data_IF_838484100925
#
_entry.id   IF_838484100925
#
_cell.length_a   1.000
_cell.length_b   1.000
_cell.length_c   1.000
_cell.angle_alpha   90.00
_cell.angle_beta   90.00
_cell.angle_gamma   90.00
#
_symmetry.space_group_name_H-M   'P 1'
#
loop_
_entity.id
_entity.type
_entity.pdbx_description
1 polymer ?
#
# COMPACT_ATOMS: atom_id res chain seq x y z
N UNK A 1 4.15 -14.81 -1.48
CA UNK A 1 4.41 -15.25 -0.29
C UNK A 1 3.16 -14.91 0.39
N UNK A 2 2.60 -15.73 0.94
CA UNK A 2 1.61 -15.67 1.82
C UNK A 2 1.76 -15.32 3.51
N UNK A 3 1.17 -13.80 3.28
CA UNK A 3 1.12 -12.95 4.68
C UNK A 3 -0.10 -12.54 5.30
N UNK A 4 -1.25 -13.01 4.98
CA UNK A 4 -2.24 -12.93 5.65
C UNK A 4 -2.57 -14.15 7.09
N UNK A 5 -2.49 -13.82 8.30
CA UNK A 5 -2.78 -14.70 9.11
C UNK A 5 -3.72 -15.47 9.44
N UNK A 6 -5.09 -15.41 8.52
CA UNK A 6 -6.40 -15.87 8.18
C UNK A 6 -5.89 -17.01 6.88
N UNK A 7 -5.43 -16.75 6.15
CA UNK A 7 -4.66 -17.56 5.22
C UNK A 7 -3.73 -19.04 5.76
N UNK A 8 -3.02 -19.14 4.61
CA UNK A 8 -1.87 -20.39 4.87
C UNK A 8 -2.48 -22.29 4.08
N UNK A 9 -3.30 -21.64 3.42
CA UNK A 9 -4.13 -22.62 2.29
C UNK A 9 -3.20 -23.47 1.56
N UNK A 10 -2.15 -22.32 0.96
CA UNK A 10 -1.41 -23.20 -0.23
C UNK A 10 -1.16 -24.27 -0.40
N UNK A 11 -0.13 -24.18 1.39
CA UNK A 11 0.39 -25.92 1.80
C UNK A 11 -0.67 -27.03 1.52
N UNK A 12 -2.12 -26.72 2.12
CA UNK A 12 -3.35 -27.95 1.65
C UNK A 12 -3.51 -27.88 0.78
N UNK A 13 -3.90 -27.11 -0.06
CA UNK A 13 -3.95 -26.89 -1.65
C UNK A 13 -3.23 -27.40 -2.78
N UNK A 14 -1.81 -27.40 -2.04
CA UNK A 14 -0.63 -27.89 -3.23
C UNK A 14 -0.34 -28.83 -2.85
N UNK A 15 -0.58 -29.73 -1.47
CA UNK A 15 -0.03 -30.61 -1.29
C UNK A 15 1.84 -30.45 -0.58
N UNK A 16 2.32 -29.01 -0.43
CA UNK A 16 3.76 -28.98 -0.19
C UNK A 16 3.66 -29.44 0.74
N UNK A 17 5.24 -29.17 1.49
CA UNK A 17 5.92 -29.51 2.64
C UNK A 17 5.46 -28.51 3.78
N UNK A 18 5.72 -28.63 4.81
CA UNK A 18 5.50 -27.11 6.32
C UNK A 18 6.73 -26.81 6.09
N UNK A 19 7.60 -26.96 5.81
CA UNK A 19 8.66 -26.52 5.40
C UNK A 19 9.97 -26.84 4.49
N UNK A 20 10.46 -25.81 3.31
CA UNK A 20 10.81 -24.21 3.87
C UNK A 20 9.23 -23.65 3.07
N UNK A 21 9.37 -22.21 4.19
CA UNK A 21 8.07 -21.06 4.35
C UNK A 21 8.30 -20.09 5.18
N UNK A 22 6.96 -19.07 5.49
CA UNK A 22 7.25 -18.01 6.05
C UNK A 22 7.64 -18.12 7.61
N UNK A 23 8.11 -19.35 8.43
CA UNK A 23 8.40 -19.76 9.42
C UNK A 23 9.75 -19.30 9.29
N UNK A 24 9.68 -20.82 8.81
CA UNK A 24 11.86 -20.78 8.55
C UNK A 24 12.54 -19.60 7.86
N UNK A 25 11.91 -19.01 7.07
CA UNK A 25 11.94 -17.72 6.83
C UNK A 25 12.42 -16.62 7.77
N UNK A 26 11.32 -16.60 8.42
CA UNK A 26 11.52 -15.47 9.61
C UNK A 26 12.49 -15.84 10.36
N UNK A 27 12.91 -17.37 10.77
CA UNK A 27 13.89 -17.33 11.90
C UNK A 27 15.17 -17.49 11.05
N UNK A 28 15.17 -17.44 9.62
CA UNK A 28 16.88 -17.62 8.80
C UNK A 28 17.31 -15.64 8.94
N UNK A 29 15.83 -15.33 8.74
CA UNK A 29 16.21 -13.82 8.61
C UNK A 29 16.77 -12.96 9.71
N UNK A 30 16.70 -13.32 11.13
CA UNK A 30 17.28 -12.78 12.11
C UNK A 30 18.89 -12.91 12.12
N UNK A 31 19.60 -13.59 11.32
CA UNK A 31 21.00 -14.28 11.03
C UNK A 31 21.52 -13.97 9.62
N UNK A 32 20.62 -13.60 8.95
CA UNK A 32 21.32 -12.87 6.94
C UNK A 32 20.46 -12.05 6.80
N UNK A 33 21.13 -11.18 6.14
CA UNK A 33 20.74 -10.17 5.16
C UNK A 33 20.99 -10.54 3.67
N UNK A 34 21.38 -11.95 3.20
CA UNK A 34 21.11 -12.16 2.16
C UNK A 34 19.99 -11.90 1.04
N UNK A 35 20.28 -11.19 0.11
CA UNK A 35 18.91 -10.62 -0.79
C UNK A 35 18.61 -12.04 -0.98
N UNK A 36 19.54 -13.82 -1.65
CA UNK A 36 18.94 -14.82 -2.43
C UNK A 36 17.86 -15.33 -0.83
N UNK A 37 17.99 -14.78 0.22
CA UNK A 37 17.05 -15.85 1.73
C UNK A 37 15.95 -15.84 0.97
N UNK A 38 15.16 -14.81 0.37
CA UNK A 38 13.67 -14.88 0.17
C UNK A 38 13.22 -16.70 -0.42
N UNK A 39 14.20 -16.79 -1.59
CA UNK A 39 14.38 -17.76 -2.55
C UNK A 39 14.21 -19.33 -1.81
N UNK A 40 15.20 -18.72 -1.03
CA UNK A 40 15.63 -20.44 -0.36
C UNK A 40 14.60 -20.87 0.47
N UNK A 41 13.54 -20.13 0.82
CA UNK A 41 12.94 -20.40 1.59
C UNK A 41 11.72 -20.55 0.61
N UNK A 42 11.39 -21.04 -0.31
CA UNK A 42 9.71 -21.02 -1.59
C UNK A 42 9.73 -22.80 -1.60
N UNK A 43 9.02 -22.90 -1.64
CA UNK A 43 9.05 -24.11 -2.29
C UNK A 43 8.07 -23.58 -3.58
N UNK A 44 8.05 -24.97 -4.46
CA UNK A 44 7.35 -24.70 -6.19
C UNK A 44 6.00 -24.59 -6.59
N UNK A 45 4.87 -24.06 -6.83
CA UNK A 45 3.59 -24.15 -7.41
C UNK A 45 3.92 -25.11 -8.29
N UNK A 46 2.34 -25.57 -8.92
CA UNK A 46 2.39 -26.82 -10.18
C UNK A 46 2.65 -24.66 -11.41
N UNK A 47 3.87 -25.85 -12.08
CA UNK A 47 4.38 -24.87 -13.28
C UNK A 47 5.62 -23.11 -12.52
N UNK A 48 6.32 -24.03 -11.87
CA UNK A 48 6.89 -23.82 -11.18
C UNK A 48 7.19 -22.47 -10.94
N UNK A 49 6.16 -21.76 -10.09
CA UNK A 49 6.31 -20.37 -9.82
C UNK A 49 6.52 -20.81 -7.67
N UNK A 50 7.92 -19.88 -7.43
CA UNK A 50 8.37 -20.26 -6.22
C UNK A 50 6.95 -19.45 -5.52
N UNK A 51 7.03 -20.12 -4.34
CA UNK A 51 5.84 -19.78 -3.22
C UNK A 51 6.27 -19.90 -1.55
N UNK A 52 6.37 -18.97 -1.00
CA UNK A 52 6.61 -18.43 0.39
C UNK A 52 5.14 -19.11 1.45
N UNK A 53 5.04 -20.01 1.66
CA UNK A 53 3.92 -20.23 2.34
C UNK A 53 4.02 -20.31 3.27
N UNK A 54 2.63 -19.64 4.43
CA UNK A 54 2.11 -19.30 5.43
C UNK A 54 1.84 -20.46 6.46
N UNK A 55 2.19 -20.68 7.27
CA UNK A 55 1.33 -21.61 8.14
C UNK A 55 -0.63 -21.83 8.18
N UNK A 56 -0.64 -23.05 8.58
CA UNK A 56 -2.17 -22.55 8.84
C UNK A 56 -2.84 -22.29 10.13
N UNK A 57 -1.85 -22.18 10.85
CA UNK A 57 -1.75 -21.64 12.21
C UNK A 57 -1.56 -20.25 11.88
N UNK A 58 -2.68 -19.42 12.67
CA UNK A 58 -2.53 -17.96 12.61
C UNK A 58 -1.80 -17.02 13.22
N UNK A 59 -1.48 -17.77 14.55
CA UNK A 59 -0.79 -17.00 15.57
C UNK A 59 0.86 -17.50 15.42
N UNK A 60 0.87 -18.36 14.77
CA UNK A 60 2.34 -19.00 14.22
C UNK A 60 2.42 -18.03 12.60
N UNK A 61 1.69 -18.01 12.12
CA UNK A 61 1.52 -16.66 11.08
C UNK A 61 2.12 -15.30 11.58
N UNK A 62 1.24 -14.76 12.49
CA UNK A 62 1.25 -13.57 12.64
C UNK A 62 2.72 -13.16 13.39
N UNK A 63 3.19 -13.97 14.41
CA UNK A 63 4.69 -14.00 15.01
C UNK A 63 5.68 -13.87 13.89
N UNK A 64 5.43 -14.75 12.81
CA UNK A 64 6.70 -14.94 11.97
C UNK A 64 6.80 -13.18 10.91
N UNK A 65 5.28 -12.76 10.79
CA UNK A 65 5.12 -11.49 9.91
C UNK A 65 5.94 -10.59 10.47
N UNK A 66 5.50 -10.60 12.39
CA UNK A 66 6.01 -9.76 13.06
C UNK A 66 7.58 -9.53 13.06
N UNK A 67 7.77 -10.87 13.42
CA UNK A 67 9.60 -11.04 13.27
C UNK A 67 10.08 -10.28 11.62
N UNK A 68 9.48 -10.91 10.57
CA UNK A 68 9.82 -10.36 9.40
C UNK A 68 10.10 -8.60 9.46
N UNK A 69 9.16 -8.08 9.70
CA UNK A 69 8.62 -6.73 9.83
C UNK A 69 9.76 -6.05 10.59
N UNK A 70 10.07 -6.54 11.54
CA UNK A 70 10.99 -5.72 12.61
C UNK A 70 12.16 -4.99 12.03
N UNK A 71 12.37 -4.11 11.49
CA UNK A 71 13.76 -3.58 11.03
C UNK A 71 15.37 -3.98 11.64
N UNK A 72 15.36 -4.53 13.01
CA UNK A 72 16.83 -5.12 13.30
C UNK A 72 16.68 -6.29 12.50
N UNK A 73 15.47 -6.82 12.23
CA UNK A 73 16.24 -8.44 12.02
C UNK A 73 15.21 -8.80 10.59
N UNK A 74 14.61 -8.49 9.54
CA UNK A 74 13.94 -8.90 8.77
C UNK A 74 12.96 -7.80 7.75
N UNK A 75 12.90 -6.91 8.02
CA UNK A 75 12.46 -5.77 6.93
C UNK A 75 13.09 -5.69 6.03
N UNK A 76 14.43 -5.82 5.32
CA UNK A 76 15.18 -5.84 4.20
C UNK A 76 14.98 -7.12 3.41
N UNK A 77 14.48 -8.28 3.97
CA UNK A 77 14.51 -9.19 3.41
C UNK A 77 13.49 -9.40 1.67
N UNK A 78 12.21 -9.02 2.05
CA UNK A 78 11.79 -8.68 1.00
C UNK A 78 12.07 -8.06 -0.17
N UNK A 79 12.47 -6.67 0.68
CA UNK A 79 13.19 -5.64 -0.30
C UNK A 79 14.38 -5.54 -0.85
N UNK A 80 15.16 -6.60 -0.52
CA UNK A 80 16.62 -7.26 -1.23
C UNK A 80 16.34 -8.38 -2.50
N UNK A 81 14.72 -9.31 -2.04
CA UNK A 81 14.74 -10.26 -3.29
C UNK A 81 13.57 -9.33 -4.07
N UNK A 82 13.29 -8.16 -3.57
CA UNK A 82 12.73 -7.30 -5.00
C UNK A 82 13.07 -6.17 -5.66
N UNK A 83 14.25 -6.26 -4.96
CA UNK A 83 15.39 -5.27 -5.54
C UNK A 83 16.39 -6.00 -6.44
N UNK A 84 16.46 -8.11 -6.55
CA UNK A 84 16.66 -8.47 -7.16
C UNK A 84 16.18 -8.11 -9.22
N UNK A 85 17.29 -8.18 -9.99
CA UNK A 85 17.38 -8.11 -11.17
C UNK A 85 16.23 -9.17 -12.09
N UNK A 86 15.41 -8.41 -12.90
CA UNK A 86 13.90 -9.90 -13.68
C UNK A 86 13.13 -9.91 -12.36
N UNK A 87 13.21 -10.02 -10.83
CA UNK A 87 12.34 -10.27 -9.94
C UNK A 87 11.10 -9.63 -9.53
N UNK A 88 9.84 -10.10 -9.45
CA UNK A 88 8.64 -9.33 -8.70
C UNK A 88 8.48 -10.34 -7.91
N UNK A 89 8.37 -9.73 -6.48
CA UNK A 89 7.85 -10.20 -5.18
C UNK A 89 6.08 -9.82 -5.09
N UNK A 90 5.26 -10.83 -5.33
CA UNK A 90 3.89 -10.52 -4.82
C UNK A 90 3.16 -11.11 -3.31
N UNK A 91 3.18 -10.01 -2.77
CA UNK A 91 2.39 -10.85 -1.48
C UNK A 91 1.20 -10.25 -1.23
N UNK A 92 0.55 -11.45 -0.62
CA UNK A 92 -0.83 -11.62 -0.32
C UNK A 92 -0.62 -11.20 1.21
N UNK A 93 -1.19 -10.10 1.34
CA UNK A 93 -1.32 -9.67 2.80
C UNK A 93 -3.07 -9.53 3.52
N UNK A 94 -3.76 -10.25 2.82
CA UNK A 94 -5.52 -10.79 3.09
C UNK A 94 -6.02 -9.32 3.41
N UNK A 95 -6.43 -9.40 4.63
CA UNK A 95 -7.76 -8.02 5.53
C UNK A 95 -6.56 -7.49 5.87
N UNK A 96 -6.38 -5.94 6.03
CA UNK A 96 -5.67 -4.98 6.57
C UNK A 96 -6.72 -4.20 7.19
N UNK A 97 -5.98 -4.44 8.58
CA UNK A 97 -6.64 -3.51 9.55
C UNK A 97 -5.71 -3.00 10.62
N UNK A 98 -6.16 -1.85 11.61
CA UNK A 98 -4.82 -1.04 12.05
C UNK A 98 -3.97 -2.27 12.96
N UNK A 99 -4.27 -3.53 13.35
CA UNK A 99 -3.09 -4.24 13.98
C UNK A 99 -2.75 -5.36 12.99
N UNK A 100 -2.50 -5.25 11.77
CA UNK A 100 -2.27 -6.23 10.76
C UNK A 100 -0.53 -6.49 10.57
N UNK A 101 -0.03 -7.70 11.29
CA UNK A 101 1.13 -7.98 10.89
C UNK A 101 2.01 -7.50 9.80
N UNK A 102 0.93 -7.54 8.39
CA UNK A 102 1.44 -7.12 6.81
C UNK A 102 1.54 -5.61 6.67
N UNK A 103 1.28 -4.91 8.19
CA UNK A 103 1.13 -3.43 7.35
C UNK A 103 2.62 -3.09 7.20
N UNK A 104 3.44 -3.17 7.67
CA UNK A 104 5.06 -3.05 7.61
C UNK A 104 5.55 -3.41 6.39
N UNK A 105 4.85 -4.58 5.48
CA UNK A 105 5.26 -5.11 4.22
C UNK A 105 4.28 -4.13 3.24
N UNK A 106 3.05 -3.92 3.16
CA UNK A 106 2.00 -2.67 2.24
C UNK A 106 3.26 -1.47 2.30
N UNK A 107 3.42 -1.27 3.86
CA UNK A 107 3.90 0.25 3.76
C UNK A 107 5.43 -0.18 2.69
N UNK A 108 5.78 -0.80 2.68
CA UNK A 108 7.05 -0.89 2.08
C UNK A 108 6.65 -1.35 0.94
N UNK A 109 5.79 -1.79 -0.07
CA UNK A 109 5.55 -1.75 -1.29
C UNK A 109 5.94 -0.81 -2.33
N UNK A 110 6.10 -1.50 -3.32
CA UNK A 110 6.03 -0.05 -4.48
C UNK A 110 4.75 0.10 -5.42
N UNK A 111 3.66 -1.35 -5.37
CA UNK A 111 2.62 -0.88 -5.43
C UNK A 111 1.79 -1.38 -4.74
N UNK A 112 0.79 -1.89 -4.13
CA UNK A 112 -0.69 -2.11 -3.84
C UNK A 112 -1.92 -2.05 -4.68
N UNK A 113 -2.23 -3.41 -4.58
CA UNK A 113 -3.42 -3.51 -5.25
C UNK A 113 -4.42 -3.86 -4.28
N UNK A 114 -5.85 -2.78 -3.81
CA UNK A 114 -6.80 -3.24 -3.55
C UNK A 114 -8.00 -3.74 -3.56
N UNK A 115 -8.18 -4.86 -2.88
CA UNK A 115 -9.42 -5.38 -3.68
C UNK A 115 -11.01 -5.19 -2.59
N UNK A 116 -11.86 -4.77 -3.34
CA UNK A 116 -12.69 -4.34 -2.67
C UNK A 116 -14.03 -4.92 -3.23
N UNK A 117 -15.50 -5.39 -2.60
CA UNK A 117 -16.99 -5.16 -3.20
C UNK A 117 -17.27 -3.72 -3.72
N UNK A 118 -18.10 -4.18 -4.47
CA UNK A 118 -18.98 -2.39 -5.10
C UNK A 118 -19.96 -2.56 -4.42
N UNK A 119 -20.53 -2.66 -3.33
CA UNK A 119 -22.28 -2.79 -3.03
C UNK A 119 -22.28 -1.53 -1.77
N UNK A 120 -23.10 -0.87 -1.44
CA UNK A 120 -23.01 0.49 -0.70
C UNK A 120 -22.72 0.23 0.64
N UNK A 121 -22.79 -0.81 1.26
CA UNK A 121 -22.21 -1.09 2.77
C UNK A 121 -20.65 -1.23 2.59
N UNK A 122 -20.14 -2.11 1.85
CA UNK A 122 -18.84 -2.62 1.41
C UNK A 122 -18.03 -0.70 0.75
N UNK A 123 -18.43 0.04 0.52
CA UNK A 123 -18.27 1.17 -0.07
C UNK A 123 -18.15 2.01 0.96
N UNK A 124 -19.56 2.44 1.87
CA UNK A 124 -19.08 2.89 2.71
C UNK A 124 -18.45 2.82 3.80
N UNK A 125 -18.11 1.78 3.89
CA UNK A 125 -16.98 1.43 5.08
C UNK A 125 -15.37 1.66 3.95
N UNK A 126 -15.25 1.53 2.73
CA UNK A 126 -14.38 1.91 2.41
C UNK A 126 -13.86 3.14 2.56
N UNK A 127 -15.00 4.48 1.94
CA UNK A 127 -14.72 6.02 2.08
C UNK A 127 -13.99 6.30 3.02
N UNK A 128 -14.67 5.92 4.25
CA UNK A 128 -13.70 6.74 5.23
C UNK A 128 -12.46 5.98 5.84
N UNK A 129 -12.42 4.79 4.93
CA UNK A 129 -10.82 4.34 5.29
C UNK A 129 -9.52 5.03 3.96
N UNK A 130 -10.22 5.70 2.52
CA UNK A 130 -9.46 5.97 1.25
C UNK A 130 -8.37 7.31 1.80
N UNK A 131 -8.48 7.87 2.66
CA UNK A 131 -7.57 8.89 3.20
C UNK A 131 -6.49 7.96 3.69
N UNK A 132 -6.45 6.91 4.34
CA UNK A 132 -5.59 6.65 5.46
C UNK A 132 -4.96 5.47 4.37
N UNK A 133 -5.81 4.53 3.53
CA UNK A 133 -5.11 3.72 2.74
C UNK A 133 -4.35 4.29 1.40
N UNK A 134 -4.45 5.54 0.71
CA UNK A 134 -3.76 6.01 -0.05
C UNK A 134 -2.72 6.79 0.53
N UNK A 135 -2.71 6.66 1.65
CA UNK A 135 -1.07 7.10 2.21
C UNK A 135 -0.06 5.83 3.06
N UNK A 136 -0.97 4.24 2.20
CA UNK A 136 0.17 3.60 2.97
C UNK A 136 1.09 2.60 1.82
N UNK A 137 1.10 3.46 0.49
CA UNK A 137 1.84 3.00 -0.26
C UNK A 137 2.03 4.29 -1.68
N UNK A 138 2.76 4.60 -2.82
CA UNK A 138 3.29 5.87 -3.50
C UNK A 138 2.03 5.72 -4.76
N UNK A 139 2.20 4.00 -4.47
CA UNK A 139 1.07 3.32 -5.96
C UNK A 139 -0.37 2.58 -5.28
N UNK A 140 -1.14 3.18 -5.38
CA UNK A 140 -2.61 2.33 -4.66
C UNK A 140 -3.02 2.09 -6.05
N UNK A 141 -4.14 1.15 -6.17
CA UNK A 141 -4.32 0.45 -7.28
C UNK A 141 -5.92 -0.17 -6.89
N UNK A 142 -6.91 0.01 -7.23
CA UNK A 142 -8.17 -0.23 -6.89
C UNK A 142 -8.56 -1.84 -7.36
N UNK A 143 -9.13 -2.82 -7.17
CA UNK A 143 -10.24 -3.24 -8.20
C UNK A 143 -11.26 -3.78 -7.60
N UNK A 144 -12.32 -3.75 -8.29
CA UNK A 144 -13.86 -4.46 -7.95
C UNK A 144 -14.38 -6.07 -7.56
N UNK A 145 -14.77 -6.42 -6.88
CA UNK A 145 -15.17 -8.01 -7.04
C UNK A 145 -16.28 -8.49 -6.87
N UNK A 146 -16.98 -9.38 -7.59
CA UNK A 146 -18.73 -9.39 -7.34
C UNK A 146 -19.23 -8.84 -8.45
N UNK A 147 -20.51 -8.65 -8.18
CA UNK A 147 -21.38 -7.38 -9.16
C UNK A 147 -21.32 -6.29 -7.97
N UNK A 148 -22.23 -5.27 -8.22
CA UNK A 148 -22.69 -4.37 -7.42
C UNK A 148 -22.28 -2.67 -8.98
N UNK A 149 -21.96 -1.77 -8.04
CA UNK A 149 -21.87 -0.53 -8.87
C UNK A 149 -20.62 -0.40 -9.53
N UNK A 150 -20.67 0.15 -11.27
CA UNK A 150 -20.29 0.21 -12.12
C UNK A 150 -18.90 1.16 -11.48
N UNK A 151 -17.66 0.79 -12.06
CA UNK A 151 -16.16 1.60 -11.82
C UNK A 151 -16.50 3.03 -12.25
N UNK A 152 -17.22 3.87 -12.90
CA UNK A 152 -17.96 5.19 -13.34
C UNK A 152 -18.29 5.56 -11.94
N UNK A 153 -19.46 5.21 -11.25
CA UNK A 153 -20.30 5.11 -10.32
C UNK A 153 -19.21 5.17 -9.07
N UNK A 154 -18.20 4.37 -8.85
CA UNK A 154 -17.44 4.20 -8.08
C UNK A 154 -16.37 5.38 -7.81
N UNK A 155 -16.07 5.85 -9.24
CA UNK A 155 -15.24 6.96 -9.30
C UNK A 155 -16.00 8.19 -8.89
N UNK A 156 -16.96 8.02 -9.66
CA UNK A 156 -17.72 9.48 -9.12
C UNK A 156 -18.37 9.62 -7.61
N UNK A 157 -18.19 9.03 -7.12
CA UNK A 157 -18.79 9.18 -5.63
C UNK A 157 -17.20 9.19 -4.65
N UNK A 158 -16.44 8.35 -4.85
CA UNK A 158 -15.55 8.54 -4.18
C UNK A 158 -13.88 8.83 -4.22
N UNK A 159 -13.58 9.61 -5.84
CA UNK A 159 -12.93 10.22 -6.39
C UNK A 159 -11.85 9.74 -6.82
N UNK A 160 -12.20 7.81 -6.39
CA UNK A 160 -11.40 6.56 -6.98
C UNK A 160 -11.76 6.00 -8.08
N UNK A 161 -10.52 5.58 -9.25
CA UNK A 161 -11.16 5.47 -10.42
C UNK A 161 -10.42 3.79 -10.35
N UNK A 162 -11.16 2.97 -10.15
CA UNK A 162 -10.79 1.32 -10.28
C UNK A 162 -10.27 0.86 -11.40
N UNK A 163 -9.03 -0.17 -11.71
CA UNK A 163 -8.50 -0.52 -12.90
C UNK A 163 -9.14 -1.08 -13.70
N UNK A 164 -10.26 -1.92 -12.42
CA UNK A 164 -11.30 -2.82 -13.15
C UNK A 164 -12.23 -3.74 -12.20
N UNK A 165 -12.81 -4.87 -12.58
CA UNK A 165 -13.36 -5.88 -11.64
C UNK A 165 -12.98 -7.31 -11.79
N UNK A 166 -12.61 -7.55 -11.15
CA UNK A 166 -12.20 -9.11 -11.07
C UNK A 166 -13.48 -9.92 -11.81
N UNK A 167 -12.84 -10.97 -12.84
CA UNK A 167 -14.38 -11.18 -13.65
C UNK A 167 -14.56 -12.63 -12.99
N UNK A 168 -15.82 -13.07 -12.78
CA UNK A 168 -16.26 -14.35 -12.26
C UNK A 168 -16.11 -15.57 -13.16
N UNK A 169 -14.69 -15.97 -12.77
CA UNK A 169 -14.06 -17.07 -13.36
C UNK A 169 -14.29 -18.57 -12.38
N UNK A 170 -15.36 -18.88 -11.89
CA UNK A 170 -15.07 -20.20 -10.79
C UNK A 170 -14.17 -21.48 -11.12
N UNK A 171 -14.02 -21.41 -13.23
CA UNK A 171 -12.96 -22.21 -13.56
C UNK A 171 -11.62 -22.51 -13.13
N UNK A 172 -11.40 -21.28 -13.81
CA UNK A 172 -9.85 -20.70 -13.55
C UNK A 172 -9.81 -20.33 -11.97
N UNK A 173 -10.16 -19.85 -11.27
CA UNK A 173 -10.01 -20.12 -9.59
C UNK A 173 -10.19 -21.44 -9.49
N UNK A 174 -10.75 -22.07 -9.67
CA UNK A 174 -10.77 -23.58 -9.28
C UNK A 174 -9.15 -24.52 -9.84
N UNK A 175 -8.46 -24.33 -10.76
CA UNK A 175 -7.31 -24.33 -11.23
C UNK A 175 -5.90 -23.58 -10.44
N UNK A 176 -6.26 -22.48 -10.46
CA UNK A 176 -5.48 -21.52 -9.09
C UNK A 176 -5.55 -21.67 -7.49
N UNK A 177 -6.44 -22.75 -7.39
CA UNK A 177 -6.59 -23.13 -6.18
C UNK A 177 -6.28 -24.32 -6.08
N UNK A 178 -5.26 -25.16 -7.15
CA UNK A 178 -4.94 -26.34 -6.95
C UNK A 178 -6.14 -27.71 -6.98
N UNK A 179 -7.21 -26.86 -7.21
CA UNK A 179 -8.44 -28.17 -7.10
C UNK A 179 -8.15 -29.09 -8.89
N UNK A 180 -8.77 -29.96 -8.61
CA UNK A 180 -8.39 -30.82 -10.14
C UNK A 180 -9.92 -30.11 -11.80
N UNK A 181 -9.09 -30.21 -12.45
CA UNK A 181 -10.51 -29.52 -13.52
C UNK A 181 -11.03 -30.70 -13.95
N UNK A 182 -12.29 -30.79 -13.67
CA UNK A 182 -13.07 -31.63 -14.39
C UNK A 182 -13.17 -31.15 -15.89
N UNK A 183 -13.40 -29.95 -16.60
CA UNK A 183 -13.37 -30.17 -18.13
C UNK A 183 -11.31 -30.12 -18.66
N UNK A 184 -11.64 -30.81 -20.00
CA UNK A 184 -10.11 -30.69 -20.71
C UNK A 184 -9.34 -30.07 -20.80
N UNK A 185 -9.49 -29.21 -19.76
CA UNK A 185 -8.53 -28.02 -19.88
C UNK A 185 -6.78 -28.41 -19.92
N UNK A 186 -6.70 -29.16 -21.23
CA UNK A 186 -5.61 -29.24 -21.64
C UNK A 186 -4.55 -28.66 -22.51
N UNK A 187 -5.01 -27.53 -22.26
CA UNK A 187 -4.54 -26.61 -23.71
C UNK A 187 -4.17 -25.09 -23.07
N UNK A 188 -4.86 -24.87 -22.15
CA UNK A 188 -4.56 -23.16 -21.91
C UNK A 188 -4.19 -22.97 -20.26
N UNK A 189 -2.57 -22.78 -20.45
CA UNK A 189 -2.41 -22.32 -18.97
C UNK A 189 -3.10 -21.26 -18.34
N UNK A 190 -2.93 -21.14 -16.65
CA UNK A 190 -3.42 -19.82 -16.24
C UNK A 190 -3.47 -18.06 -16.96
N UNK A 191 -2.61 -18.29 -17.76
CA UNK A 191 -2.66 -17.14 -18.45
C UNK A 191 -3.72 -17.05 -19.25
N UNK A 192 -4.42 -18.12 -19.60
CA UNK A 192 -5.70 -17.81 -21.30
C UNK A 192 -6.97 -17.74 -20.15
N UNK A 193 -7.53 -17.78 -18.57
CA UNK A 193 -8.41 -17.79 -18.11
C UNK A 193 -8.97 -15.78 -17.46
N UNK A 194 -9.94 -15.91 -17.52
CA UNK A 194 -10.35 -14.18 -17.36
C UNK A 194 -9.52 -14.02 -16.12
N UNK A 195 -9.46 -14.96 -15.42
CA UNK A 195 -8.42 -14.00 -14.14
C UNK A 195 -6.91 -14.11 -14.81
N UNK A 196 -6.73 -14.56 -15.11
CA UNK A 196 -4.73 -14.43 -15.93
C UNK A 196 -4.85 -13.70 -16.52
N UNK A 197 -5.94 -13.27 -17.91
CA UNK A 197 -6.13 -11.95 -17.91
C UNK A 197 -6.26 -10.32 -18.03
N UNK A 198 -7.25 -10.60 -16.35
CA UNK A 198 -6.80 -9.55 -15.81
C UNK A 198 -5.58 -9.06 -15.30
N UNK A 199 -5.21 -10.21 -14.70
CA UNK A 199 -4.12 -10.13 -13.85
C UNK A 199 -2.97 -9.52 -14.31
N UNK A 200 -2.75 -10.01 -15.71
CA UNK A 200 -1.86 -9.73 -16.91
C UNK A 200 -1.95 -7.96 -17.05
N UNK A 201 -3.43 -7.42 -17.67
CA UNK A 201 -3.61 -6.01 -17.37
C UNK A 201 -2.94 -5.44 -16.28
N UNK A 202 -3.94 -5.62 -14.98
CA UNK A 202 -3.28 -5.26 -13.71
C UNK A 202 -2.03 -4.55 -13.58
N UNK A 203 -0.91 -6.34 -13.95
CA UNK A 203 0.71 -6.04 -14.19
C UNK A 203 1.11 -5.01 -15.13
N UNK A 204 0.84 -4.71 -16.45
CA UNK A 204 1.06 -4.01 -17.50
C UNK A 204 0.83 -2.20 -16.67
N UNK A 205 -0.21 -2.15 -15.91
CA UNK A 205 -0.50 -0.69 -15.69
C UNK A 205 0.30 -0.33 -14.47
N UNK A 206 0.52 -1.10 -13.61
CA UNK A 206 1.55 -1.02 -12.33
C UNK A 206 3.01 -0.66 -12.73
N UNK A 207 3.50 -1.72 -14.12
CA UNK A 207 5.03 -1.53 -14.58
C UNK A 207 5.08 0.09 -15.19
N UNK A 208 3.85 0.56 -16.00
CA UNK A 208 3.78 1.61 -16.40
C UNK A 208 3.40 3.28 -15.36
N UNK A 209 2.98 2.23 -14.54
CA UNK A 209 3.24 3.83 -13.06
C UNK A 209 4.47 4.08 -12.99
N UNK A 210 5.09 2.35 -12.23
CA UNK A 210 5.97 2.19 -12.04
C UNK A 210 7.43 3.02 -12.50
N UNK A 211 7.54 2.86 -13.86
CA UNK A 211 8.23 3.51 -15.29
C UNK A 211 8.42 5.30 -15.02
N UNK A 212 6.95 5.52 -14.72
CA UNK A 212 6.73 6.59 -15.21
C UNK A 212 6.58 7.72 -13.44
N UNK A 213 6.92 7.50 -12.41
CA UNK A 213 7.81 7.64 -10.99
C UNK A 213 8.56 8.79 -11.11
N UNK A 214 9.03 9.90 -11.57
CA UNK A 214 9.84 10.78 -11.24
C UNK A 214 10.55 10.97 -10.07
N UNK A 215 11.89 10.05 -10.52
CA UNK A 215 13.03 10.40 -9.37
C UNK A 215 13.39 11.91 -9.09
N UNK A 216 12.00 11.87 -7.74
CA UNK A 216 12.46 13.26 -6.86
C UNK A 216 13.73 12.73 -6.50
N UNK A 217 15.13 13.82 -6.38
CA UNK A 217 16.19 13.70 -5.98
C UNK A 217 15.64 13.18 -4.43
N UNK A 218 16.71 12.21 -3.72
CA UNK A 218 16.55 12.76 -2.31
C UNK A 218 16.76 13.81 -2.34
N UNK A 219 16.61 14.60 -1.23
CA UNK A 219 16.87 15.92 -0.80
C UNK A 219 18.02 15.52 -0.09
N UNK A 220 19.18 15.13 0.30
CA UNK A 220 20.24 14.91 0.78
C UNK A 220 20.04 15.95 2.02
N UNK A 221 19.87 15.61 3.39
CA UNK A 221 19.87 16.85 4.12
C UNK A 221 20.84 18.41 4.22
N UNK A 222 20.40 19.49 4.05
CA UNK A 222 20.61 20.69 3.87
C UNK A 222 21.57 20.67 4.73
N UNK A 223 23.29 19.82 4.43
CA UNK A 223 24.13 20.55 5.58
C UNK A 223 24.12 22.22 5.87
N UNK A 224 24.11 22.38 6.72
CA UNK A 224 24.53 24.22 6.87
C UNK A 224 25.13 25.00 6.01
N UNK A 225 24.01 25.21 5.28
CA UNK A 225 24.11 26.39 4.53
C UNK A 225 23.57 27.74 5.20
N UNK A 226 24.38 28.56 6.00
CA UNK A 226 23.84 29.82 6.98
C UNK A 226 23.08 29.93 5.49
N UNK A 227 21.85 30.67 6.50
CA UNK A 227 21.02 31.32 5.57
C UNK A 227 21.07 32.72 5.02
N UNK A 228 21.24 33.21 3.67
CA UNK A 228 21.65 34.95 3.55
C UNK A 228 21.05 35.63 3.92
N UNK A 229 21.15 36.32 5.12
CA UNK A 229 21.04 37.25 5.80
C UNK A 229 19.96 38.18 4.69
N UNK A 230 18.50 38.62 5.33
CA UNK A 230 17.91 39.38 3.81
C UNK A 230 18.37 41.35 4.37
N UNK A 231 18.63 41.49 3.47
CA UNK A 231 19.25 42.93 3.85
C UNK A 231 17.59 44.19 3.56
N UNK A 232 18.32 44.21 4.45
CA UNK A 232 17.31 45.66 5.37
C UNK A 232 17.02 46.64 4.18
N UNK A 233 15.61 46.48 3.75
CA UNK A 233 15.21 47.56 2.98
C UNK A 233 14.88 49.01 3.82
N UNK A 234 15.89 49.92 3.60
CA UNK A 234 16.18 51.74 3.93
C UNK A 234 15.13 52.13 3.92
N UNK A 235 14.80 52.65 5.31
CA UNK A 235 13.59 53.65 5.72
C UNK A 235 12.36 52.54 6.92
N UNK A 236 12.87 51.94 7.81
CA UNK A 236 11.96 50.74 8.34
C UNK A 236 12.78 50.57 9.89
N UNK A 237 12.05 51.22 10.90
CA UNK A 237 13.39 50.92 11.77
C UNK A 237 12.98 49.96 12.45
N UNK A 238 13.85 48.71 12.37
CA UNK A 238 13.52 47.85 13.60
C UNK A 238 13.27 47.97 14.92
N UNK A 239 12.06 47.30 15.18
CA UNK A 239 11.50 46.93 16.46
C UNK A 239 11.71 45.10 16.83
N UNK A 240 12.49 45.04 18.08
CA UNK A 240 12.61 43.52 18.11
C UNK A 240 11.27 42.77 18.07
N UNK A 241 11.03 41.91 17.50
CA UNK A 241 10.05 40.93 17.68
C UNK A 241 10.27 39.97 18.73
N UNK A 242 8.86 40.36 19.54
CA UNK A 242 9.47 39.24 21.04
C UNK A 242 8.92 37.71 21.07
N UNK A 243 9.18 36.55 21.22
CA UNK A 243 9.33 35.07 20.87
C UNK A 243 8.28 34.86 21.42
N UNK A 244 7.27 35.11 21.33
CA UNK A 244 6.01 34.66 21.96
C UNK A 244 4.68 34.78 21.40
N UNK A 245 4.62 35.64 19.95
CA UNK A 245 3.90 35.47 18.99
C UNK A 245 2.50 36.75 19.06
N UNK A 246 2.46 37.30 19.95
CA UNK A 246 1.06 37.64 20.15
C UNK A 246 0.98 39.24 20.06
N UNK A 247 0.50 40.05 19.14
CA UNK A 247 0.58 41.71 19.69
C UNK A 247 -0.40 42.22 20.01
N UNK A 248 0.22 42.74 21.42
CA UNK A 248 -1.23 44.15 21.88
C UNK A 248 -1.11 44.70 21.11
N UNK A 249 -2.24 45.28 21.17
CA UNK A 249 -3.10 46.32 20.06
C UNK A 249 -2.65 47.41 21.18
N UNK A 250 -2.41 48.69 20.58
CA UNK A 250 -2.32 49.80 21.27
C UNK A 250 -4.07 50.16 21.48
N UNK A 251 -4.20 51.46 22.54
CA UNK A 251 -5.23 51.76 22.84
C UNK A 251 -5.74 52.64 21.61
N UNK A 252 -7.10 52.90 21.13
CA UNK A 252 -7.28 53.70 20.37
C UNK A 252 -7.69 55.14 20.92
N UNK A 253 -7.25 56.52 20.03
CA UNK A 253 -7.38 57.95 20.72
C UNK A 253 -9.31 57.78 20.28
N UNK A 254 -9.44 59.05 21.23
CA UNK A 254 -10.75 58.72 21.01
C UNK A 254 -11.87 60.60 19.82
N UNK A 255 -12.08 59.60 19.20
CA UNK A 255 -13.34 60.22 18.16
C UNK A 255 -13.91 61.72 18.43
N UNK A 256 -13.30 62.71 17.98
CA UNK A 256 -14.42 63.74 17.80
C UNK A 256 -15.85 63.53 17.23
N UNK A 257 -16.96 63.33 17.89
CA UNK A 257 -18.30 62.83 17.46
C UNK A 257 -18.27 64.78 16.33
N UNK A 258 -18.76 64.62 15.20
CA UNK A 258 -18.92 66.19 14.29
C UNK A 258 -20.54 65.41 14.31
N UNK A 259 -21.58 66.42 15.38
CA UNK A 259 -22.80 66.33 15.56
C UNK A 259 -23.80 67.11 14.55
N UNK A 260 -23.89 66.91 13.51
CA UNK A 260 -24.94 67.49 12.82
C UNK A 260 -26.57 66.87 13.42
N UNK A 261 -27.14 67.98 13.58
CA UNK A 261 -28.20 68.38 14.27
C UNK A 261 -29.40 68.45 13.01
N UNK A 262 -29.89 67.14 13.17
CA UNK A 262 -31.60 67.49 12.21
C UNK A 262 -32.43 67.45 13.27
N UNK A 263 -33.28 68.75 12.91
CA UNK A 263 -34.37 68.96 13.86
C UNK A 263 -35.34 69.13 12.62
N UNK A 264 -36.72 68.41 12.94
CA UNK A 264 -37.99 68.33 13.08
C UNK A 264 -38.45 69.89 13.03
N UNK A 265 -39.17 70.71 11.78
CA UNK A 265 -40.32 71.72 11.83
C UNK A 265 -40.95 71.33 10.23
#
# INVERSE_FOLDING_TARGET
>A
MEADPSGGDIVTRFSLQSAPGLVSLAVAARRSDDPALLWRHTQELPGGLPAVAAPPDADRARAALSALADPATGAGVLRAAANAPEAAVIVDCGRIDAGSAAMPIVRSADAMVLLTRAHADDLAHLARRLPAIGRWTAHPAMLLVGDGYSTAEVAREHGVLPLGRVPDDPHGAAVLCGRPSTLRWRRGGPAHSALGQIAHKVANVLIAEQAQAPVVPRQVPANNQPMPVLRAVPGVPANPVSTNGLRFATPRPPTAENGSRGGYE
#
